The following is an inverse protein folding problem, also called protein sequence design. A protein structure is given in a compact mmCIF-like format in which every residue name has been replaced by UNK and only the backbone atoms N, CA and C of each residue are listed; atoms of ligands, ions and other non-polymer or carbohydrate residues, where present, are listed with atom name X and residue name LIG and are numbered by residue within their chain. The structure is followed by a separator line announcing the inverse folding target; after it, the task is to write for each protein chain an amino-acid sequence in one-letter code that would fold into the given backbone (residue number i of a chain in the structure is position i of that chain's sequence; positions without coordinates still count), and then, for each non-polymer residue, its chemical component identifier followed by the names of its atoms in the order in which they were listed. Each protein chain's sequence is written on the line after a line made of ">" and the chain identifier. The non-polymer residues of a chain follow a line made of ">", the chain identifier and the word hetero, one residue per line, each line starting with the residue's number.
data_IF_610380801783
#
_entry.id   IF_610380801783
#
_cell.length_a   1.000
_cell.length_b   1.000
_cell.length_c   1.000
_cell.angle_alpha   90.00
_cell.angle_beta   90.00
_cell.angle_gamma   90.00
#
_symmetry.space_group_name_H-M   'P 1'
#
loop_
_entity.id
_entity.type
_entity.pdbx_description
1 polymer ?
#
# COMPACT_ATOMS: atom_id res chain seq x y z
N UNK A 1 -34.16 -1.66 12.76
CA UNK A 1 -33.04 -1.30 12.25
C UNK A 1 -32.58 -2.20 13.43
N UNK A 2 -31.79 -3.66 12.03
CA UNK A 2 -30.92 -4.08 12.76
C UNK A 2 -29.54 -4.00 13.12
N UNK A 3 -29.30 -3.70 14.56
CA UNK A 3 -28.27 -3.18 14.93
C UNK A 3 -26.80 -4.06 14.33
N UNK A 4 -26.26 -3.66 13.28
CA UNK A 4 -25.00 -4.14 12.69
C UNK A 4 -23.78 -4.49 13.86
N UNK A 5 -23.95 -6.10 13.86
CA UNK A 5 -23.00 -6.64 14.73
C UNK A 5 -21.79 -6.58 14.56
N UNK A 6 -21.20 -6.44 15.71
CA UNK A 6 -19.77 -6.24 15.73
C UNK A 6 -19.05 -8.07 16.38
N UNK A 7 -18.38 -8.87 15.34
CA UNK A 7 -18.03 -10.20 16.07
C UNK A 7 -16.87 -9.61 17.06
N UNK A 8 -16.77 -10.59 17.81
CA UNK A 8 -15.30 -10.96 18.51
C UNK A 8 -14.59 -11.07 17.88
N UNK A 9 -14.83 -12.63 16.50
CA UNK A 9 -14.00 -12.82 15.56
C UNK A 9 -13.40 -12.21 14.70
N UNK A 10 -13.43 -10.37 14.81
CA UNK A 10 -12.86 -9.62 14.20
C UNK A 10 -11.09 -9.09 14.78
N UNK A 11 -11.04 -10.10 15.98
CA UNK A 11 -9.80 -10.11 16.69
C UNK A 11 -8.74 -10.54 15.43
N UNK A 12 -9.20 -11.42 14.33
CA UNK A 12 -8.66 -11.93 13.01
C UNK A 12 -7.97 -11.01 12.67
N UNK A 13 -8.67 -9.86 12.33
CA UNK A 13 -8.12 -8.52 11.83
C UNK A 13 -6.57 -7.81 12.67
N UNK A 14 -6.62 -7.97 13.90
CA UNK A 14 -5.76 -7.77 14.69
C UNK A 14 -4.69 -8.66 15.09
N UNK A 15 -4.78 -9.56 14.61
CA UNK A 15 -4.11 -10.92 14.54
C UNK A 15 -2.92 -10.76 13.22
N UNK A 16 -3.84 -10.37 12.27
CA UNK A 16 -2.73 -10.05 10.67
C UNK A 16 -1.97 -9.02 10.92
N UNK A 17 -2.41 -7.55 11.80
CA UNK A 17 -1.46 -6.69 12.14
C UNK A 17 -0.51 -7.23 12.98
N UNK A 18 -0.62 -7.97 13.93
CA UNK A 18 0.33 -8.51 14.52
C UNK A 18 1.47 -9.51 14.34
N UNK A 19 1.20 -10.10 13.16
CA UNK A 19 2.18 -11.16 12.66
C UNK A 19 2.66 -10.45 11.38
N UNK A 20 2.17 -9.41 10.72
CA UNK A 20 2.68 -8.88 10.12
C UNK A 20 3.92 -7.25 9.87
N UNK A 21 3.45 -6.69 10.83
CA UNK A 21 3.69 -5.45 11.49
C UNK A 21 5.44 -5.40 11.79
N UNK A 22 6.02 -6.67 12.08
CA UNK A 22 7.53 -6.63 12.12
C UNK A 22 8.06 -6.46 11.02
N UNK A 23 7.48 -7.58 10.04
CA UNK A 23 8.14 -7.93 8.90
C UNK A 23 8.12 -6.63 7.63
N UNK A 24 6.84 -5.67 7.71
CA UNK A 24 6.75 -4.55 7.38
C UNK A 24 7.20 -3.44 7.40
N UNK A 25 7.84 -3.26 9.06
CA UNK A 25 8.54 -2.18 9.24
C UNK A 25 9.68 -2.63 9.05
N UNK A 26 10.66 -3.32 9.04
CA UNK A 26 11.68 -3.95 9.02
C UNK A 26 12.45 -4.05 7.67
N UNK A 27 11.17 -4.62 6.75
CA UNK A 27 11.23 -4.48 4.85
C UNK A 27 11.21 -3.10 4.41
N UNK A 28 10.59 -2.09 4.82
CA UNK A 28 10.86 -0.81 4.68
C UNK A 28 11.95 0.14 4.99
N UNK A 29 12.37 -0.30 5.93
CA UNK A 29 13.44 0.76 6.43
C UNK A 29 15.12 0.31 6.81
N UNK A 30 14.57 -1.12 6.82
CA UNK A 30 15.90 -2.20 7.31
C UNK A 30 15.88 -3.21 6.59
N UNK A 31 15.24 -3.58 5.33
CA UNK A 31 15.32 -5.08 4.53
C UNK A 31 16.41 -5.85 4.34
N UNK A 32 17.83 -5.26 4.52
CA UNK A 32 19.31 -5.91 4.23
C UNK A 32 19.69 -6.67 5.64
N UNK A 33 18.69 -5.96 6.57
CA UNK A 33 19.19 -6.75 8.01
C UNK A 33 17.88 -8.11 8.54
N UNK A 34 16.80 -8.14 7.77
CA UNK A 34 16.19 -9.41 7.41
C UNK A 34 17.60 -10.39 7.41
N UNK A 35 17.35 -11.69 8.33
CA UNK A 35 18.21 -13.28 7.92
C UNK A 35 17.57 -14.09 6.83
N UNK A 36 17.55 -13.53 5.82
CA UNK A 36 17.26 -13.86 4.22
C UNK A 36 18.39 -14.13 3.57
N UNK A 37 18.27 -15.94 2.87
CA UNK A 37 19.04 -15.81 2.31
C UNK A 37 18.97 -15.10 0.77
N UNK A 38 19.99 -14.54 0.05
CA UNK A 38 20.19 -14.06 -1.15
C UNK A 38 19.86 -12.75 -1.40
N UNK A 39 19.65 -11.40 -0.71
CA UNK A 39 19.01 -10.38 -0.67
C UNK A 39 20.16 -9.43 -2.04
N UNK A 40 19.79 -9.42 -2.91
CA UNK A 40 20.26 -9.38 -4.12
C UNK A 40 19.46 -8.03 -4.11
N UNK A 41 19.61 -6.80 -4.92
CA UNK A 41 19.09 -5.41 -5.57
C UNK A 41 17.45 -5.68 -5.88
N UNK A 42 17.27 -6.93 -6.53
CA UNK A 42 16.39 -7.06 -7.00
C UNK A 42 15.14 -7.54 -5.69
N UNK A 43 16.12 -8.67 -5.26
CA UNK A 43 15.08 -8.99 -3.78
C UNK A 43 14.74 -7.96 -2.72
N UNK A 44 15.69 -7.22 -2.67
CA UNK A 44 15.55 -6.30 -1.57
C UNK A 44 14.10 -5.37 -2.01
N UNK A 45 14.39 -4.72 -3.53
CA UNK A 45 13.18 -3.93 -4.14
C UNK A 45 11.89 -4.63 -3.99
N UNK A 46 11.72 -6.39 -4.52
CA UNK A 46 10.96 -6.71 -3.73
C UNK A 46 10.50 -7.37 -2.92
N UNK A 47 11.48 -7.02 -1.97
CA UNK A 47 10.69 -6.91 -0.14
C UNK A 47 10.89 -5.88 0.21
N UNK A 48 11.04 -4.96 -0.43
CA UNK A 48 10.24 -3.09 0.27
C UNK A 48 9.09 -3.19 -0.47
N UNK A 49 8.75 -3.38 -1.69
CA UNK A 49 7.55 -3.36 -2.89
C UNK A 49 6.64 -4.50 -1.77
N UNK A 50 6.61 -5.49 -1.06
CA UNK A 50 5.93 -6.50 -0.38
C UNK A 50 5.90 -5.79 1.09
N UNK A 51 6.45 -5.26 1.71
CA UNK A 51 6.49 -5.07 3.12
C UNK A 51 5.72 -3.12 2.86
N UNK A 52 5.55 -2.94 1.68
CA UNK A 52 4.55 -2.06 1.79
C UNK A 52 3.61 -2.24 1.44
N UNK A 53 2.97 -3.17 1.04
CA UNK A 53 1.91 -3.78 0.76
C UNK A 53 1.35 -4.47 2.11
N UNK A 54 2.27 -5.27 2.31
CA UNK A 54 2.39 -5.77 4.20
C UNK A 54 1.54 -4.40 5.35
N UNK A 55 2.15 -3.35 5.16
CA UNK A 55 2.06 -2.17 5.99
C UNK A 55 0.49 -1.53 5.18
N UNK A 56 0.50 -1.69 4.27
CA UNK A 56 -0.91 -1.44 3.76
C UNK A 56 -1.89 -1.83 4.08
N UNK A 57 -2.10 -3.38 4.11
CA UNK A 57 -2.73 -4.41 4.49
C UNK A 57 -3.29 -4.57 5.95
N UNK A 58 -2.14 -3.16 6.53
CA UNK A 58 -2.10 -4.03 8.42
C UNK A 58 -3.32 -2.54 8.70
N UNK A 59 -2.86 -1.59 8.02
CA UNK A 59 -3.73 -0.15 7.69
C UNK A 59 -4.80 -0.37 7.48
N UNK A 60 -5.31 -1.30 6.60
CA UNK A 60 -6.42 -1.50 6.16
C UNK A 60 -7.33 -2.33 7.35
N UNK A 61 -6.57 -3.34 7.98
CA UNK A 61 -7.00 -4.25 8.82
C UNK A 61 -7.15 -3.21 10.33
N UNK A 62 -6.60 -2.89 10.48
CA UNK A 62 -7.17 -1.53 11.56
C UNK A 62 -7.93 -0.88 11.69
N UNK A 63 -8.18 -0.17 9.66
CA UNK A 63 -9.84 0.71 9.50
C UNK A 63 -10.88 -0.33 9.82
N UNK A 64 -10.60 -1.33 9.02
CA UNK A 64 -11.86 -2.31 9.21
C UNK A 64 -12.26 -2.97 10.50
N UNK A 65 -11.42 -3.38 11.71
CA UNK A 65 -11.61 -4.01 12.60
C UNK A 65 -12.82 -3.46 13.49
N UNK A 66 -12.99 -1.80 14.01
CA UNK A 66 -14.30 -1.59 14.53
C UNK A 66 -15.43 -1.65 14.09
N UNK A 67 -15.45 -1.73 12.20
CA UNK A 67 -16.60 -2.13 11.41
C UNK A 67 -17.35 -2.92 11.51
N UNK A 68 -19.00 -3.17 11.35
CA UNK A 68 -19.47 -3.97 11.85
C UNK A 68 -19.37 -5.54 10.45
N UNK A 69 -19.68 -6.11 10.70
CA UNK A 69 -19.33 -7.31 9.55
C UNK A 69 -19.66 -7.24 7.95
N UNK A 70 -20.66 -6.51 8.06
CA UNK A 70 -21.46 -6.35 6.85
C UNK A 70 -21.22 -4.75 6.34
N UNK A 71 -20.88 -3.96 7.04
CA UNK A 71 -20.43 -2.52 6.72
C UNK A 71 -19.08 -3.02 5.33
N UNK A 72 -19.42 -2.39 4.11
CA UNK A 72 -18.85 -1.82 3.07
C UNK A 72 -17.13 -1.25 3.72
N UNK A 73 -15.86 -1.82 3.77
CA UNK A 73 -14.66 -1.28 3.92
C UNK A 73 -14.10 -0.34 3.36
N UNK A 74 -14.93 0.10 2.37
CA UNK A 74 -14.46 0.91 0.83
C UNK A 74 -13.45 1.81 1.15
N UNK A 75 -13.43 2.74 1.87
CA UNK A 75 -12.51 3.95 2.63
C UNK A 75 -11.53 3.56 3.27
N UNK A 76 -11.47 2.32 4.47
CA UNK A 76 -10.49 1.84 4.75
C UNK A 76 -9.21 1.40 3.33
N UNK A 77 -10.26 0.48 2.27
CA UNK A 77 -9.47 0.15 1.41
C UNK A 77 -9.07 0.91 0.47
N UNK A 78 -9.35 2.44 0.22
CA UNK A 78 -8.95 3.28 -0.10
C UNK A 78 -7.93 3.87 0.28
N UNK A 79 -7.57 4.41 1.66
CA UNK A 79 -6.44 4.39 2.57
C UNK A 79 -5.30 3.44 2.35
N UNK A 80 -6.08 2.08 2.27
CA UNK A 80 -4.85 1.36 2.12
C UNK A 80 -3.78 1.44 0.81
N UNK A 81 -4.70 1.04 -0.06
CA UNK A 81 -4.35 1.41 -1.51
C UNK A 81 -3.24 2.70 -1.70
N UNK A 82 -3.96 4.11 -1.16
CA UNK A 82 -3.37 5.52 -1.17
C UNK A 82 -1.81 4.87 -0.43
N UNK A 83 -1.79 4.27 0.65
CA UNK A 83 -0.25 3.64 1.28
C UNK A 83 0.88 2.84 0.19
N UNK A 84 -0.47 1.99 0.33
CA UNK A 84 0.47 1.14 -0.75
C UNK A 84 1.00 1.75 -1.81
N UNK A 85 0.25 2.47 -2.78
CA UNK A 85 0.90 3.69 -4.35
C UNK A 85 1.52 4.37 -3.84
N UNK A 86 1.61 5.14 -2.78
CA UNK A 86 2.60 6.32 -2.91
C UNK A 86 4.15 5.44 -1.96
N UNK A 87 4.11 4.84 -1.32
CA UNK A 87 5.23 4.15 -1.04
C UNK A 87 5.64 3.32 -1.53
N UNK A 88 5.19 2.73 -2.65
CA UNK A 88 5.58 1.79 -4.04
C UNK A 88 6.46 2.73 -4.86
N UNK A 89 5.38 4.01 -5.33
CA UNK A 89 6.52 4.86 -5.68
C UNK A 89 7.49 5.52 -5.09
N UNK A 90 7.36 5.29 -4.02
CA UNK A 90 9.12 5.99 -3.31
C UNK A 90 10.26 4.72 -3.50
N UNK A 91 9.54 3.51 -3.59
CA UNK A 91 10.57 2.57 -3.40
C UNK A 91 10.82 2.07 -5.17
N UNK A 92 10.68 2.38 -6.30
CA UNK A 92 10.55 2.80 -7.23
C UNK A 92 11.51 3.67 -7.60
N UNK A 93 11.18 5.05 -7.39
CA UNK A 93 12.22 5.87 -7.33
C UNK A 93 13.53 5.92 -6.78
N UNK A 94 13.78 5.37 -6.03
CA UNK A 94 15.12 5.16 -5.27
C UNK A 94 15.48 3.81 -5.01
N UNK A 95 15.00 2.77 -6.22
CA UNK A 95 15.44 1.48 -6.60
C UNK A 95 16.79 2.00 -6.97
N UNK A 96 17.82 0.87 -6.81
CA UNK A 96 18.61 0.32 -8.12
C UNK A 96 18.47 0.32 -9.09
N UNK A 97 19.14 0.04 -10.48
CA UNK A 97 18.49 -0.49 -11.55
C UNK A 97 18.45 -1.92 -10.74
N UNK A 98 17.18 -2.41 -11.41
CA UNK A 98 16.84 -4.01 -10.83
C UNK A 98 15.95 -4.48 -12.38
N UNK A 99 15.68 -3.39 -13.36
CA UNK A 99 15.04 -4.18 -14.64
C UNK A 99 15.83 -3.83 -15.80
N UNK A 100 16.52 -5.15 -16.43
CA UNK A 100 17.38 -4.88 -17.53
C UNK A 100 16.71 -4.59 -18.84
N UNK A 101 16.23 -3.90 -18.80
CA UNK A 101 15.27 -3.37 -20.55
C UNK A 101 15.56 -1.53 -20.02
N UNK A 102 15.81 -1.11 -21.35
CA UNK A 102 16.08 0.15 -21.49
C UNK A 102 15.30 0.81 -22.58
N UNK A 103 14.84 2.36 -22.61
CA UNK A 103 13.73 2.69 -23.57
C UNK A 103 14.71 3.15 -24.08
N UNK A 104 16.07 3.26 -24.22
CA UNK A 104 16.94 3.78 -24.98
C UNK A 104 18.04 5.03 -24.76
N UNK A 105 18.91 5.07 -25.32
CA UNK A 105 20.17 6.43 -24.67
C UNK A 105 19.12 7.58 -24.56
N UNK A 106 18.36 7.42 -25.21
CA UNK A 106 17.79 9.26 -25.25
C UNK A 106 16.81 9.48 -24.10
N UNK A 107 16.14 8.07 -23.30
CA UNK A 107 15.23 8.55 -22.52
C UNK A 107 16.38 8.25 -20.89
N UNK A 108 17.06 7.59 -21.14
CA UNK A 108 18.17 7.14 -19.95
C UNK A 108 18.48 8.57 -19.47
N UNK A 109 19.12 9.89 -20.35
CA UNK A 109 19.49 11.01 -20.09
C UNK A 109 18.75 12.07 -19.55
N UNK A 110 17.30 11.77 -19.33
CA UNK A 110 16.20 12.04 -18.58
C UNK A 110 16.05 11.23 -17.16
N UNK A 111 16.69 10.40 -17.50
CA UNK A 111 16.11 9.44 -15.55
C UNK A 111 14.56 9.09 -16.21
N UNK A 112 14.33 8.40 -17.73
CA UNK A 112 13.12 7.95 -17.91
C UNK A 112 13.39 6.35 -17.78
N UNK A 113 13.10 5.71 -17.08
CA UNK A 113 13.68 4.17 -17.20
C UNK A 113 12.08 3.44 -16.83
N UNK A 114 12.08 2.16 -16.94
CA UNK A 114 10.82 1.25 -16.70
C UNK A 114 10.74 1.17 -15.53
N UNK A 115 11.60 1.74 -14.16
CA UNK A 115 11.49 1.56 -12.92
C UNK A 115 11.07 3.19 -12.56
N UNK A 116 11.40 4.17 -13.16
CA UNK A 116 10.61 5.53 -12.31
C UNK A 116 9.28 5.79 -12.99
N UNK A 117 9.06 5.37 -14.32
CA UNK A 117 7.89 5.10 -15.21
C UNK A 117 6.83 4.47 -14.37
N UNK A 118 7.49 3.05 -13.86
CA UNK A 118 6.44 2.12 -13.30
C UNK A 118 6.15 2.86 -11.53
N UNK A 119 7.22 3.49 -10.92
CA UNK A 119 6.94 4.75 -10.06
C UNK A 119 6.15 5.51 -10.20
N UNK A 120 5.94 6.20 -11.30
CA UNK A 120 5.25 7.64 -11.81
C UNK A 120 3.69 6.89 -11.48
N UNK A 121 3.31 5.75 -12.78
CA UNK A 121 2.57 5.35 -12.18
C UNK A 121 1.82 5.19 -11.17
N UNK A 122 2.56 4.85 -10.50
CA UNK A 122 2.12 4.04 -9.13
C UNK A 122 1.74 5.44 -8.11
N UNK A 123 2.75 6.69 -8.35
CA UNK A 123 2.69 7.77 -7.85
C UNK A 123 1.22 8.47 -7.83
N UNK A 124 0.90 8.41 -9.74
CA UNK A 124 -0.54 8.57 -10.16
C UNK A 124 -1.53 7.48 -9.34
N UNK A 125 -1.70 6.64 -9.41
CA UNK A 125 -2.69 5.72 -8.47
C UNK A 125 -2.81 6.33 -7.07
N UNK A 126 -1.98 6.87 -6.50
CA UNK A 126 -2.00 7.00 -4.99
C UNK A 126 -2.54 8.38 -5.13
N UNK A 127 -2.22 9.67 -5.85
CA UNK A 127 -3.26 11.18 -6.08
C UNK A 127 -4.51 10.71 -7.25
N UNK A 128 -4.88 9.74 -7.43
CA UNK A 128 -6.22 9.05 -7.84
C UNK A 128 -6.97 8.69 -6.49
N UNK A 129 -5.97 8.17 -5.72
CA UNK A 129 -7.09 8.04 -4.06
C UNK A 129 -7.68 8.96 -3.62
N UNK A 130 -6.93 10.22 -3.27
CA UNK A 130 -7.09 11.63 -2.52
C UNK A 130 -7.74 11.94 -3.38
N UNK A 131 -7.60 12.60 -4.67
CA UNK A 131 -8.86 13.30 -5.49
C UNK A 131 -9.73 12.52 -5.49
N UNK A 132 -10.10 11.06 -5.85
CA UNK A 132 -11.36 10.40 -5.39
C UNK A 132 -12.16 10.64 -3.74
N UNK A 133 -10.88 10.52 -3.08
CA UNK A 133 -11.33 10.74 -1.73
C UNK A 133 -12.33 12.29 -1.49
N UNK A 134 -11.65 13.28 -1.90
CA UNK A 134 -12.07 14.59 -2.00
C UNK A 134 -13.24 14.85 -2.45
N UNK A 135 -13.21 14.27 -3.57
CA UNK A 135 -14.69 14.36 -5.00
C UNK A 135 -15.82 13.61 -4.01
N UNK A 136 -15.63 12.69 -3.48
CA UNK A 136 -16.78 11.96 -2.44
C UNK A 136 -17.32 12.19 -1.39
N UNK A 137 -16.37 13.31 -0.31
CA UNK A 137 -16.48 14.14 0.77
C UNK A 137 -18.31 14.27 0.95
N UNK A 138 -18.58 14.82 -0.18
CA UNK A 138 -20.23 15.33 -0.14
C UNK A 138 -21.15 14.45 0.15
N UNK A 139 -21.13 13.16 -0.39
CA UNK A 139 -21.75 12.08 -0.24
C UNK A 139 -21.81 11.73 1.16
N UNK A 140 -20.89 11.80 1.72
CA UNK A 140 -20.95 11.32 3.52
C UNK A 140 -22.19 12.03 3.82
N UNK A 141 -22.89 13.30 3.87
CA UNK A 141 -23.86 13.39 4.27
C UNK A 141 -25.53 12.78 3.96
N UNK A 142 -25.46 12.32 2.46
CA UNK A 142 -26.57 12.01 1.99
C UNK A 142 -26.34 10.13 2.53
N UNK A 143 -25.18 9.60 3.54
CA UNK A 143 -25.66 8.31 3.24
C UNK A 143 -25.76 8.44 5.14
N UNK A 144 -25.75 9.60 5.71
CA UNK A 144 -26.22 9.38 7.30
C UNK A 144 -27.70 10.06 7.69
N UNK A 145 -28.49 10.19 6.49
CA UNK A 145 -29.67 10.17 6.62
C UNK A 145 -30.40 9.24 6.03
N UNK A 146 -29.68 8.34 5.61
CA UNK A 146 -30.74 7.34 5.43
C UNK A 146 -30.57 5.82 6.57
#
# INVERSE_FOLDING_TARGET
>A
MSTASCSPLSVVFLLHIAVEIPLAIRGIWSPATLPFLQLTNTTVVLLKLYASLALASCVVALLCFPLPEFLPGKRALAIGLCVYHSSASTVLYYAPRFIPYSFGPFFEQYRITPETVWGTIHGLVGLGMVVWWQLTLPYVQVGQNR
#
